data_IF_897624449277
#
_entry.id   IF_897624449277
#
_cell.length_a   1.000
_cell.length_b   1.000
_cell.length_c   1.000
_cell.angle_alpha   90.00
_cell.angle_beta   90.00
_cell.angle_gamma   90.00
#
_symmetry.space_group_name_H-M   'P 1'
#
loop_
_entity.id
_entity.type
_entity.pdbx_description
1 polymer ?
#
# COMPACT_ATOMS: atom_id res chain seq x y z
N UNK A 1 -10.82 -0.44 -16.65
CA UNK A 1 -10.06 0.45 -15.78
C UNK A 1 -9.80 -0.48 -15.08
N UNK A 2 -8.58 -0.23 -14.23
CA UNK A 2 -7.95 -0.60 -12.65
C UNK A 2 -8.37 0.69 -11.97
N UNK A 3 -8.32 0.66 -10.75
CA UNK A 3 -8.51 1.65 -9.79
C UNK A 3 -7.34 1.69 -8.49
N UNK A 4 -6.57 2.30 -8.19
CA UNK A 4 -5.94 2.74 -6.95
C UNK A 4 -6.27 3.85 -5.85
N UNK A 5 -6.73 3.70 -4.82
CA UNK A 5 -6.84 4.82 -4.46
C UNK A 5 -6.17 4.64 -2.68
N UNK A 6 -5.44 5.87 -2.37
CA UNK A 6 -5.02 6.11 -1.22
C UNK A 6 -5.95 7.25 -0.23
N UNK A 7 -6.71 6.51 0.61
CA UNK A 7 -7.47 7.30 1.37
C UNK A 7 -6.38 7.95 2.68
N UNK A 8 -6.88 9.02 2.38
CA UNK A 8 -6.33 10.64 3.77
C UNK A 8 -6.83 10.21 4.98
N UNK A 9 -6.53 9.13 5.69
CA UNK A 9 -6.83 8.64 6.76
C UNK A 9 -6.12 8.74 8.02
N UNK A 10 -5.51 10.54 8.19
CA UNK A 10 -4.10 11.00 9.12
C UNK A 10 -3.38 10.18 9.12
N UNK A 11 -2.59 9.85 10.34
CA UNK A 11 -0.99 9.40 9.95
C UNK A 11 -1.23 7.96 10.58
N UNK A 12 -1.53 7.29 9.04
CA UNK A 12 -1.49 5.75 8.65
C UNK A 12 -1.97 5.47 7.27
N UNK A 13 -1.75 4.21 7.14
CA UNK A 13 -1.88 4.14 5.49
C UNK A 13 -3.24 3.24 5.60
N UNK A 14 -3.65 3.40 4.63
CA UNK A 14 -5.18 3.07 3.80
C UNK A 14 -4.55 2.86 2.17
N UNK A 15 -5.07 2.04 1.36
CA UNK A 15 -5.20 1.67 0.13
C UNK A 15 -6.17 0.87 -0.24
N UNK A 16 -6.76 0.71 -1.50
CA UNK A 16 -7.33 -0.29 -2.08
C UNK A 16 -6.96 -0.27 -3.57
N UNK A 17 -7.24 -1.30 -4.57
CA UNK A 17 -7.56 -1.66 -5.74
C UNK A 17 -8.29 -2.45 -6.05
N UNK A 18 -8.97 -1.29 -7.22
CA UNK A 18 -10.65 -1.92 -7.24
C UNK A 18 -9.78 -2.56 -9.19
N UNK A 19 -9.24 -4.02 -8.78
CA UNK A 19 -8.83 -4.61 -10.36
C UNK A 19 -9.50 -4.49 -11.34
N UNK A 20 -9.63 -4.59 -12.57
CA UNK A 20 -10.18 -4.68 -14.01
C UNK A 20 -10.58 -6.06 -14.25
N UNK A 21 -10.15 -7.00 -13.45
CA UNK A 21 -10.14 -8.61 -12.98
C UNK A 21 -11.28 -9.18 -11.98
N UNK A 22 -11.75 -9.82 -11.58
CA UNK A 22 -12.85 -10.01 -10.42
C UNK A 22 -11.95 -9.91 -9.14
N UNK A 23 -11.26 -9.69 -9.16
CA UNK A 23 -10.39 -9.05 -7.83
C UNK A 23 -10.63 -7.51 -7.44
N UNK A 24 -10.37 -7.67 -5.75
CA UNK A 24 -10.32 -6.98 -4.81
C UNK A 24 -9.09 -6.45 -4.33
N UNK A 25 -8.20 -5.54 -3.74
CA UNK A 25 -6.95 -5.24 -2.66
C UNK A 25 -7.32 -4.24 -1.86
N UNK A 26 -7.18 -4.82 -0.55
CA UNK A 26 -6.96 -3.81 0.72
C UNK A 26 -5.10 -4.12 1.31
N UNK A 27 -5.08 -2.59 1.00
CA UNK A 27 -3.50 -2.51 1.16
C UNK A 27 -3.63 -2.31 3.02
N UNK A 28 -3.37 -2.45 3.97
CA UNK A 28 -3.40 -1.96 5.47
C UNK A 28 -4.61 -1.01 5.15
N UNK A 29 -5.16 -0.71 6.78
CA UNK A 29 -6.08 0.31 6.82
C UNK A 29 -5.65 0.97 8.36
N UNK A 30 -6.06 2.13 8.78
CA UNK A 30 -6.64 3.00 9.59
C UNK A 30 -7.49 3.89 9.58
N UNK A 31 -9.14 2.79 10.09
CA UNK A 31 -10.13 3.26 9.98
C UNK A 31 -10.17 4.02 11.53
N UNK A 32 -10.64 5.40 11.47
CA UNK A 32 -10.84 6.13 12.81
C UNK A 32 -12.00 6.48 12.95
N UNK A 33 -13.05 6.48 13.93
CA UNK A 33 -14.64 6.53 14.24
C UNK A 33 -15.04 7.70 13.24
N UNK A 34 -14.44 9.05 12.91
CA UNK A 34 -14.58 9.91 12.02
C UNK A 34 -15.37 9.66 10.80
N UNK A 35 -14.41 9.00 9.25
CA UNK A 35 -14.22 8.22 8.37
C UNK A 35 -14.88 6.67 8.20
N UNK A 36 -15.30 6.32 9.11
CA UNK A 36 -15.70 4.69 10.10
C UNK A 36 -16.77 4.48 8.36
N UNK A 37 -17.88 4.98 8.32
CA UNK A 37 -18.96 4.79 7.98
C UNK A 37 -18.95 5.21 6.54
N UNK A 38 -18.22 6.39 6.07
CA UNK A 38 -17.80 6.73 4.25
C UNK A 38 -16.91 5.24 4.24
N UNK A 39 -15.37 4.94 4.68
CA UNK A 39 -14.50 3.76 4.22
C UNK A 39 -15.17 2.98 4.35
N UNK A 40 -15.93 2.56 5.20
CA UNK A 40 -16.70 1.07 5.21
C UNK A 40 -17.91 0.78 4.15
N UNK A 41 -18.56 2.00 3.77
CA UNK A 41 -19.42 1.86 3.12
C UNK A 41 -18.77 2.22 1.67
N UNK A 42 -18.11 2.95 0.93
CA UNK A 42 -16.94 2.62 0.03
C UNK A 42 -16.51 1.24 -0.51
N UNK A 43 -15.77 1.03 0.14
CA UNK A 43 -15.06 -0.50 0.51
C UNK A 43 -16.09 -1.99 -0.04
N UNK A 44 -17.52 -1.83 1.07
CA UNK A 44 -18.07 -3.10 0.87
C UNK A 44 -18.98 -2.82 -0.25
N UNK A 45 -19.12 -1.41 -1.44
CA UNK A 45 -19.69 -1.55 -2.02
C UNK A 45 -18.64 -2.00 -3.42
N UNK A 46 -17.60 -1.36 -3.73
CA UNK A 46 -16.91 -1.97 -4.46
C UNK A 46 -16.27 -3.04 -4.46
N UNK A 47 -15.56 -3.51 -3.13
CA UNK A 47 -15.55 -5.38 -2.82
C UNK A 47 -16.40 -6.39 -3.33
N UNK A 48 -18.19 -5.76 -2.53
CA UNK A 48 -19.39 -6.94 -2.93
C UNK A 48 -19.39 -7.04 -4.71
N UNK A 49 -18.59 -6.64 -5.44
CA UNK A 49 -19.20 -6.53 -7.15
C UNK A 49 -17.89 -7.85 -7.28
N UNK A 50 -16.92 -8.08 -6.70
CA UNK A 50 -15.98 -9.25 -6.31
C UNK A 50 -16.07 -10.57 -6.04
N UNK A 51 -15.26 -11.39 -6.88
CA UNK A 51 -15.22 -12.79 -6.44
C UNK A 51 -14.30 -13.36 -5.49
N UNK A 52 -13.45 -12.62 -5.67
CA UNK A 52 -12.12 -12.28 -4.73
C UNK A 52 -11.45 -11.11 -3.96
N UNK A 53 -11.62 -10.65 -2.79
CA UNK A 53 -11.52 -10.12 -2.16
C UNK A 53 -10.17 -10.40 -0.98
N UNK A 54 -8.94 -9.37 -1.06
CA UNK A 54 -8.07 -9.58 -0.32
C UNK A 54 -7.86 -8.36 0.73
N UNK A 55 -7.10 -8.90 1.79
CA UNK A 55 -6.65 -7.63 2.79
C UNK A 55 -4.99 -7.86 3.23
N UNK A 56 -4.13 -7.36 2.42
CA UNK A 56 -2.75 -7.54 2.37
C UNK A 56 -2.05 -6.60 3.95
N UNK A 57 -1.98 -6.80 4.88
CA UNK A 57 -1.16 -6.23 6.25
C UNK A 57 0.31 -6.13 5.30
N UNK A 58 0.97 -4.41 5.30
CA UNK A 58 2.32 -4.44 5.32
C UNK A 58 3.11 -5.15 7.00
N UNK A 59 2.41 -4.11 7.76
CA UNK A 59 3.14 -4.99 9.52
C UNK A 59 2.00 -4.73 10.58
N UNK A 60 1.95 -5.13 11.71
CA UNK A 60 0.74 -4.90 12.41
C UNK A 60 1.04 -3.84 13.55
N UNK A 61 1.65 -2.80 13.28
CA UNK A 61 1.26 -1.16 13.77
C UNK A 61 -0.03 -0.80 13.74
N UNK A 62 -0.47 -0.08 14.94
CA UNK A 62 -1.58 0.42 15.29
C UNK A 62 -2.47 1.20 13.69
N UNK A 63 -1.61 1.84 13.43
CA UNK A 63 -1.52 2.89 12.14
C UNK A 63 -1.91 2.19 10.82
N UNK A 64 -1.68 0.93 10.82
CA UNK A 64 -2.02 -0.16 9.42
C UNK A 64 -2.80 -1.08 9.43
N UNK A 65 -3.37 -1.48 11.00
CA UNK A 65 -4.20 -2.23 11.47
C UNK A 65 -5.85 -1.81 11.82
N UNK A 66 -5.85 -0.37 12.59
CA UNK A 66 -6.95 -0.18 13.05
C UNK A 66 -8.07 -0.13 12.27
N UNK A 67 -9.12 -0.80 12.61
CA UNK A 67 -10.14 -0.78 12.40
C UNK A 67 -10.36 -1.87 11.47
N UNK A 68 -9.74 -3.12 11.18
CA UNK A 68 -9.45 -4.18 10.83
C UNK A 68 -10.81 -5.27 11.11
N UNK A 69 -11.05 -5.28 12.25
CA UNK A 69 -11.90 -5.99 12.88
C UNK A 69 -13.13 -5.40 12.08
N UNK A 70 -13.76 -4.06 12.26
CA UNK A 70 -14.83 -3.46 10.95
C UNK A 70 -14.91 -4.27 9.80
N UNK A 71 -13.64 -4.42 9.06
CA UNK A 71 -13.56 -4.79 7.52
C UNK A 71 -14.17 -6.90 7.99
N UNK A 72 -13.67 -7.52 8.62
CA UNK A 72 -13.64 -8.58 9.29
C UNK A 72 -15.08 -9.07 9.43
N UNK A 73 -15.84 -8.09 10.70
CA UNK A 73 -17.17 -8.60 10.70
C UNK A 73 -18.15 -7.98 9.57
N UNK A 74 -17.61 -7.18 8.62
CA UNK A 74 -18.41 -7.49 6.90
C UNK A 74 -18.55 -8.44 6.21
N UNK A 75 -17.02 -9.21 6.23
CA UNK A 75 -16.87 -10.33 5.22
C UNK A 75 -16.10 -9.86 4.01
N UNK A 76 -14.75 -8.77 4.62
CA UNK A 76 -14.54 -8.16 3.67
C UNK A 76 -13.13 -8.23 3.76
N UNK A 77 -12.49 -9.46 4.52
CA UNK A 77 -11.24 -10.61 4.74
C UNK A 77 -11.28 -11.84 4.27
N UNK A 78 -11.31 -12.11 2.77
CA UNK A 78 -11.72 -13.38 2.63
C UNK A 78 -10.16 -14.22 2.06
N UNK A 79 -9.20 -13.11 2.16
CA UNK A 79 -7.56 -13.68 1.96
C UNK A 79 -6.92 -12.73 3.00
N UNK A 80 -6.22 -13.02 3.66
CA UNK A 80 -5.86 -11.78 4.51
C UNK A 80 -3.54 -12.58 4.21
N UNK A 81 -3.44 -11.68 3.85
CA UNK A 81 -1.80 -11.77 3.19
C UNK A 81 -1.45 -11.02 4.29
N UNK A 82 -0.12 -11.78 5.37
CA UNK A 82 0.62 -10.98 6.05
C UNK A 82 2.67 -11.48 5.77
N UNK A 83 3.33 -10.80 6.19
CA UNK A 83 4.66 -11.34 6.52
C UNK A 83 4.69 -12.18 8.05
N UNK A 84 5.26 -13.26 7.59
CA UNK A 84 5.47 -14.45 8.56
C UNK A 84 6.68 -13.47 10.05
N UNK A 85 5.90 -13.34 11.40
CA UNK A 85 6.45 -12.83 12.20
C UNK A 85 5.40 -13.53 13.51
N UNK A 86 6.45 -12.71 14.64
CA UNK A 86 5.48 -13.39 16.26
C UNK A 86 5.43 -11.93 16.59
N UNK A 87 5.41 -11.01 16.66
CA UNK A 87 5.15 -9.56 16.77
C UNK A 87 4.38 -9.55 18.47
N UNK A 88 4.51 -9.33 19.07
CA UNK A 88 3.76 -9.13 20.58
C UNK A 88 3.36 -7.23 20.90
N UNK A 89 2.64 -6.76 21.48
CA UNK A 89 2.55 -5.44 22.05
C UNK A 89 2.34 -5.88 23.76
N UNK A 90 2.77 -4.72 24.08
CA UNK A 90 2.61 -5.10 25.57
C UNK A 90 1.17 -4.65 26.46
N UNK A 91 0.63 -3.60 24.87
CA UNK A 91 -1.07 -3.86 25.23
C UNK A 91 -1.84 -3.82 24.03
N UNK A 92 -2.75 -5.15 23.84
CA UNK A 92 -3.02 -5.05 22.68
C UNK A 92 -4.25 -4.35 22.36
N UNK A 93 -4.83 -3.90 21.11
CA UNK A 93 -5.59 -3.47 21.70
C UNK A 93 -7.00 -4.35 20.49
N UNK A 94 -7.94 -4.08 20.01
CA UNK A 94 -9.02 -4.96 19.59
C UNK A 94 -8.67 -5.30 18.25
N UNK A 95 -8.07 -4.10 17.43
CA UNK A 95 -6.92 -4.68 15.93
C UNK A 95 -5.90 -5.13 16.00
N UNK A 96 -5.58 -5.52 17.02
CA UNK A 96 -3.84 -6.23 16.99
C UNK A 96 -4.51 -7.72 17.11
N UNK A 97 -5.63 -7.77 18.20
CA UNK A 97 -6.70 -9.15 18.71
C UNK A 97 -6.67 -9.74 17.47
N UNK A 98 -7.35 -8.92 16.47
CA UNK A 98 -8.11 -9.19 15.04
C UNK A 98 -6.88 -9.93 14.14
N UNK A 99 -6.06 -8.83 14.04
CA UNK A 99 -4.38 -9.27 13.59
C UNK A 99 -4.63 -10.81 13.53
N UNK A 100 -4.02 -10.82 14.34
CA UNK A 100 -3.58 -12.41 15.22
C UNK A 100 -4.77 -13.17 15.23
N UNK A 101 -5.48 -13.02 15.41
CA UNK A 101 -7.08 -14.32 14.89
C UNK A 101 -6.72 -14.45 13.46
N UNK A 102 -6.84 -13.82 12.41
CA UNK A 102 -6.71 -13.43 11.07
C UNK A 102 -5.55 -14.47 10.30
N UNK A 103 -4.31 -13.99 11.22
CA UNK A 103 -2.98 -14.86 10.80
C UNK A 103 -3.15 -16.16 11.11
N UNK A 104 -3.75 -16.22 12.37
CA UNK A 104 -3.86 -18.33 12.68
C UNK A 104 -5.71 -18.81 11.99
N UNK A 105 -5.73 -18.15 11.11
CA UNK A 105 -7.07 -18.66 10.28
C UNK A 105 -6.54 -19.13 9.40
N UNK A 106 -7.83 -20.11 8.12
CA UNK A 106 -7.53 -20.65 7.22
C UNK A 106 -7.46 -19.44 6.03
N UNK A 107 -7.76 -18.31 6.12
CA UNK A 107 -7.78 -17.69 4.89
C UNK A 107 -6.46 -16.81 5.16
N UNK A 108 -5.36 -17.26 5.80
CA UNK A 108 -4.06 -16.41 5.82
C UNK A 108 -3.28 -17.39 5.10
N UNK A 109 -2.47 -16.18 4.09
CA UNK A 109 -1.90 -16.70 3.58
C UNK A 109 -0.01 -15.68 3.49
N UNK A 110 1.37 -16.47 4.10
CA UNK A 110 2.26 -16.20 3.82
C UNK A 110 2.75 -15.29 2.76
N UNK A 111 3.23 -13.98 3.03
CA UNK A 111 4.16 -13.33 1.93
C UNK A 111 5.16 -13.18 1.77
N UNK A 112 6.03 -13.61 0.64
CA UNK A 112 7.34 -13.30 0.12
C UNK A 112 7.91 -13.30 -0.74
N UNK A 113 9.28 -12.93 -0.97
CA UNK A 113 9.99 -12.63 -2.42
C UNK A 113 9.53 -13.72 -2.90
N UNK A 114 8.62 -13.60 -4.60
CA UNK A 114 8.52 -14.61 -5.44
C UNK A 114 7.28 -15.47 -5.18
N UNK A 115 6.95 -15.45 -3.84
CA UNK A 115 5.77 -16.01 -3.78
C UNK A 115 4.57 -16.19 -4.51
N UNK A 116 3.92 -17.44 -5.27
CA UNK A 116 2.59 -17.47 -6.39
C UNK A 116 1.91 -17.93 -5.66
N UNK A 117 0.68 -17.46 -6.05
CA UNK A 117 -0.53 -17.35 -5.29
C UNK A 117 -2.04 -17.13 -6.54
N UNK A 118 -3.04 -17.77 -6.80
CA UNK A 118 -3.82 -18.01 -7.44
C UNK A 118 -4.90 -16.68 -7.25
N UNK A 119 -4.94 -16.06 -8.27
CA UNK A 119 -5.50 -14.67 -8.30
C UNK A 119 -4.75 -13.30 -8.09
N UNK A 120 -3.86 -13.54 -7.52
CA UNK A 120 -2.95 -12.37 -6.61
C UNK A 120 -1.99 -12.36 -7.99
N UNK A 121 -0.89 -13.48 -8.50
CA UNK A 121 -0.72 -13.20 -9.63
C UNK A 121 -0.04 -14.65 -10.50
N UNK A 122 -0.96 -15.51 -10.06
CA UNK A 122 -1.33 -16.31 -11.16
C UNK A 122 -3.08 -15.82 -11.88
N UNK A 123 -3.22 -16.36 -13.04
CA UNK A 123 -4.35 -16.10 -13.39
C UNK A 123 -5.17 -17.71 -14.15
N UNK A 124 -6.22 -18.07 -14.06
CA UNK A 124 -7.03 -18.44 -14.48
C UNK A 124 -7.83 -18.79 -15.45
N UNK A 125 -7.83 -17.83 -15.70
CA UNK A 125 -8.46 -17.35 -16.96
C UNK A 125 -10.06 -16.81 -16.89
N UNK A 126 -10.52 -17.50 -15.60
CA UNK A 126 -11.61 -17.37 -15.35
C UNK A 126 -11.77 -15.56 -14.59
N UNK A 127 -10.47 -15.49 -13.82
CA UNK A 127 -10.93 -14.74 -12.32
C UNK A 127 -9.95 -13.60 -12.81
N UNK A 128 -9.20 -13.83 -13.83
CA UNK A 128 -7.66 -13.01 -13.92
C UNK A 128 -6.62 -12.97 -12.59
N UNK A 129 -5.58 -12.16 -13.33
CA UNK A 129 -4.82 -12.03 -11.96
C UNK A 129 -4.90 -10.45 -11.36
N UNK A 130 -5.03 -10.32 -10.40
CA UNK A 130 -5.04 -9.14 -9.39
C UNK A 130 -3.54 -8.02 -10.11
N UNK A 131 -2.37 -9.36 -10.75
CA UNK A 131 -1.31 -7.69 -11.09
C UNK A 131 -0.11 -8.01 -9.75
N UNK A 132 -0.41 -8.44 -8.84
CA UNK A 132 0.19 -7.99 -7.42
C UNK A 132 1.75 -8.76 -7.16
N UNK A 133 2.76 -8.07 -7.11
CA UNK A 133 4.10 -9.42 -6.83
C UNK A 133 4.25 -8.60 -5.49
N UNK A 134 5.54 -9.41 -5.04
CA UNK A 134 6.09 -9.19 -3.31
C UNK A 134 7.28 -9.57 -4.31
N UNK A 135 8.32 -7.99 -3.71
CA UNK A 135 9.57 -8.20 -4.33
C UNK A 135 10.87 -8.95 -2.92
N UNK A 136 9.92 -8.38 -1.81
CA UNK A 136 10.82 -8.32 -0.51
C UNK A 136 9.46 -9.01 0.61
N UNK A 137 9.67 -9.54 1.57
CA UNK A 137 11.13 -9.78 2.09
C UNK A 137 11.44 -10.99 1.53
N UNK A 138 12.88 -11.48 1.18
CA UNK A 138 13.51 -12.92 1.35
C UNK A 138 13.63 -13.35 2.59
N UNK A 139 12.94 -14.31 2.58
CA UNK A 139 12.68 -15.28 4.29
C UNK A 139 14.41 -15.81 4.73
N UNK A 140 15.28 -15.94 3.88
CA UNK A 140 16.46 -16.76 4.11
C UNK A 140 17.63 -15.41 4.11
N UNK A 141 17.34 -14.39 3.82
CA UNK A 141 18.18 -12.96 3.92
C UNK A 141 18.03 -12.85 5.48
N UNK A 142 19.89 -12.82 5.97
CA UNK A 142 20.42 -12.65 6.92
C UNK A 142 19.41 -11.02 7.71
N UNK A 143 19.60 -10.12 7.01
CA UNK A 143 18.88 -8.57 6.85
C UNK A 143 17.52 -8.68 7.33
N UNK A 144 17.00 -9.73 6.45
CA UNK A 144 15.40 -9.42 7.17
C UNK A 144 15.39 -10.58 8.73
N UNK A 145 15.83 -11.46 8.68
CA UNK A 145 15.98 -12.42 9.74
C UNK A 145 16.50 -11.22 11.05
N UNK A 146 17.23 -10.27 10.93
CA UNK A 146 17.44 -9.42 11.72
C UNK A 146 16.38 -8.42 12.22
N UNK A 147 15.93 -8.06 11.37
CA UNK A 147 14.62 -7.39 11.33
C UNK A 147 13.66 -7.83 11.92
N UNK A 148 13.30 -8.88 11.81
CA UNK A 148 12.57 -9.80 12.38
C UNK A 148 12.29 -10.19 13.52
N UNK A 149 13.64 -10.31 14.24
CA UNK A 149 14.26 -10.65 15.41
C UNK A 149 13.82 -9.29 16.22
N UNK A 150 14.18 -8.51 15.63
CA UNK A 150 14.07 -6.62 15.96
C UNK A 150 12.50 -6.29 16.40
N UNK A 151 11.72 -6.73 15.71
CA UNK A 151 10.29 -6.47 15.41
C UNK A 151 9.69 -7.36 16.17
N UNK A 152 9.89 -8.47 16.91
CA UNK A 152 9.53 -9.69 18.09
C UNK A 152 9.82 -8.79 18.90
N UNK A 153 11.30 -8.95 19.12
CA UNK A 153 11.72 -8.38 20.82
C UNK A 153 11.76 -7.04 20.95
N UNK A 154 11.54 -5.87 20.37
CA UNK A 154 11.39 -4.35 20.46
C UNK A 154 10.37 -3.50 20.24
N UNK A 155 9.35 -4.41 19.79
CA UNK A 155 8.24 -3.70 19.05
C UNK A 155 8.06 -3.06 18.18
N UNK A 156 9.17 -2.82 17.01
CA UNK A 156 9.40 -2.15 16.16
C UNK A 156 9.61 -2.81 14.66
N UNK A 157 7.83 -3.34 14.08
CA UNK A 157 8.16 -4.04 13.02
C UNK A 157 7.54 -2.94 11.77
N UNK A 158 8.44 -2.26 11.74
CA UNK A 158 8.41 -1.24 10.18
C UNK A 158 9.28 -2.07 9.48
N UNK A 159 10.18 -2.98 9.47
CA UNK A 159 11.03 -3.41 9.02
C UNK A 159 11.14 -5.05 8.26
N UNK A 160 9.91 -5.16 8.92
CA UNK A 160 9.30 -6.37 8.17
C UNK A 160 8.39 -5.93 7.22
N UNK A 161 8.16 -4.75 6.96
CA UNK A 161 7.39 -4.28 5.72
C UNK A 161 7.28 -4.78 4.19
N UNK A 162 6.94 -5.57 3.35
CA UNK A 162 7.18 -6.03 2.58
C UNK A 162 7.67 -4.77 1.61
N UNK A 163 8.11 -5.04 0.10
CA UNK A 163 7.71 -4.11 -0.92
C UNK A 163 6.66 -5.21 -1.48
N UNK A 164 5.63 -4.10 -1.95
CA UNK A 164 4.40 -4.96 -3.20
C UNK A 164 4.51 -4.04 -4.57
N UNK A 165 4.24 -4.82 -5.10
CA UNK A 165 4.40 -4.33 -6.49
C UNK A 165 2.84 -4.89 -7.05
N UNK A 166 1.98 -3.62 -7.60
CA UNK A 166 1.05 -3.76 -8.46
C UNK A 166 1.57 -3.48 -9.91
N UNK A 167 1.13 -4.43 -11.34
CA UNK A 167 1.48 -4.04 -12.17
C UNK A 167 -0.07 -4.38 -13.28
N UNK A 168 -0.46 -3.36 -14.24
CA UNK A 168 -1.39 -3.59 -14.87
C UNK A 168 -0.76 -4.02 -16.23
N UNK A 169 -1.37 -5.12 -17.02
CA UNK A 169 -0.99 -5.13 -18.24
C UNK A 169 -0.83 -3.56 -19.03
N UNK A 170 -0.08 -3.12 -19.96
CA UNK A 170 0.47 -2.23 -20.69
C UNK A 170 -0.25 -1.27 -20.08
N UNK A 171 -0.12 -0.83 -18.70
CA UNK A 171 -0.51 0.13 -17.98
C UNK A 171 0.52 0.81 -17.04
N UNK A 172 0.25 0.61 -16.02
CA UNK A 172 0.77 1.47 -14.58
C UNK A 172 1.07 0.64 -13.48
N UNK A 173 2.39 0.98 -13.32
CA UNK A 173 3.50 0.01 -12.05
C UNK A 173 3.60 0.87 -10.99
N UNK A 174 2.81 0.40 -9.56
CA UNK A 174 2.96 1.16 -8.52
C UNK A 174 3.45 0.36 -7.97
N UNK A 175 3.96 0.72 -6.74
CA UNK A 175 4.66 0.23 -5.73
C UNK A 175 4.69 0.81 -3.93
N UNK A 176 4.48 -0.25 -3.44
CA UNK A 176 4.40 0.29 -1.79
C UNK A 176 5.39 -0.71 -0.37
N UNK A 177 5.51 0.14 -0.36
CA UNK A 177 6.90 -0.45 1.41
C UNK A 177 6.90 -0.25 2.20
N UNK A 178 5.29 0.16 2.62
CA UNK A 178 4.88 -0.06 4.13
C UNK A 178 5.44 1.04 4.54
N UNK A 179 6.04 0.60 5.82
CA UNK A 179 6.95 1.79 7.12
C UNK A 179 8.32 1.47 6.76
N UNK A 180 9.40 0.57 5.70
CA UNK A 180 10.57 0.30 6.10
C UNK A 180 11.43 1.82 5.80
N UNK A 181 12.04 1.78 6.92
CA UNK A 181 13.23 2.47 6.98
C UNK A 181 14.59 2.87 6.46
N UNK A 182 14.60 4.37 5.87
CA UNK A 182 16.11 4.11 5.40
C UNK A 182 17.19 3.09 5.35
N UNK A 183 17.94 3.54 6.34
CA UNK A 183 18.86 2.52 7.22
C UNK A 183 18.53 0.97 6.58
N UNK A 184 17.39 0.50 6.56
CA UNK A 184 16.95 -0.62 6.23
C UNK A 184 17.38 -0.93 4.79
N UNK A 185 16.32 0.10 4.23
CA UNK A 185 16.76 -0.21 2.48
C UNK A 185 18.01 -0.05 1.96
N UNK A 186 19.08 0.67 2.37
CA UNK A 186 20.44 0.87 2.16
C UNK A 186 20.79 -0.72 2.62
N UNK A 187 20.48 -1.04 3.95
CA UNK A 187 21.12 -2.49 3.90
C UNK A 187 20.34 -3.55 2.93
N UNK A 188 19.43 -3.80 2.36
CA UNK A 188 18.91 -4.57 1.26
C UNK A 188 19.19 -4.30 0.15
N UNK A 189 19.64 -3.54 -0.13
CA UNK A 189 20.06 -2.42 -1.85
C UNK A 189 20.15 -3.95 -2.69
N UNK A 190 21.29 -4.28 -2.45
CA UNK A 190 22.15 -5.20 -3.19
C UNK A 190 21.08 -6.66 -3.12
N UNK A 191 20.07 -6.91 -1.93
CA UNK A 191 19.25 -8.24 -2.40
C UNK A 191 17.76 -8.29 -3.22
N UNK A 192 17.51 -7.03 -3.32
CA UNK A 192 15.99 -6.07 -3.97
C UNK A 192 15.99 -6.28 -5.33
N UNK A 193 15.08 -6.94 -6.26
CA UNK A 193 14.88 -6.47 -7.39
C UNK A 193 14.32 -5.54 -8.13
N UNK A 194 14.49 -4.32 -7.79
CA UNK A 194 14.31 -2.94 -7.92
C UNK A 194 14.03 -2.59 -9.55
N UNK A 195 13.07 -1.44 -10.31
CA UNK A 195 12.83 -1.76 -11.56
C UNK A 195 11.77 -0.18 -11.37
N UNK A 196 12.00 0.41 -12.45
CA UNK A 196 11.14 1.48 -12.39
C UNK A 196 9.36 1.33 -12.68
N UNK A 197 9.07 2.41 -11.88
CA UNK A 197 7.38 2.53 -11.51
C UNK A 197 6.90 3.80 -11.61
N UNK A 198 5.85 3.75 -12.16
CA UNK A 198 4.73 4.79 -12.30
C UNK A 198 4.85 5.25 -10.99
N UNK A 199 4.27 5.15 -10.19
CA UNK A 199 3.86 5.42 -8.61
C UNK A 199 4.32 4.65 -7.60
N UNK A 200 5.49 5.37 -6.83
CA UNK A 200 5.89 5.35 -5.52
C UNK A 200 5.15 5.91 -4.56
N UNK A 201 4.68 4.73 -3.53
CA UNK A 201 4.18 5.61 -1.99
C UNK A 201 4.90 5.76 -1.35
N UNK A 202 5.46 6.57 -0.91
CA UNK A 202 6.43 6.88 0.36
C UNK A 202 6.45 6.08 1.63
N UNK A 203 7.25 5.55 1.63
CA UNK A 203 7.15 4.65 3.10
C UNK A 203 7.31 5.17 3.98
N UNK A 204 6.42 4.93 5.05
CA UNK A 204 6.10 5.21 6.83
C UNK A 204 5.65 6.83 6.70
N UNK A 205 4.33 6.76 5.62
CA UNK A 205 4.03 7.85 4.95
C UNK A 205 5.03 9.02 4.60
N UNK A 206 6.18 9.12 4.46
CA UNK A 206 6.76 10.09 3.82
C UNK A 206 7.82 10.68 4.87
N UNK A 207 7.56 9.99 6.24
CA UNK A 207 8.32 10.62 7.58
C UNK A 207 9.71 10.68 7.29
N UNK A 208 10.55 11.19 7.96
CA UNK A 208 12.28 11.88 7.73
C UNK A 208 12.70 9.64 7.68
N UNK A 209 12.17 9.21 8.88
CA UNK A 209 12.71 7.86 8.50
C UNK A 209 12.28 6.91 7.54
N UNK A 210 11.48 7.24 7.03
CA UNK A 210 10.99 6.13 5.65
C UNK A 210 11.49 7.04 4.14
N UNK A 211 12.21 7.90 4.49
CA UNK A 211 12.95 8.44 2.94
C UNK A 211 13.59 7.25 2.00
N UNK A 212 13.30 6.86 1.17
CA UNK A 212 13.91 6.32 0.08
C UNK A 212 14.86 6.49 -0.38
N UNK A 213 16.09 5.82 -0.26
CA UNK A 213 17.90 6.36 -1.04
C UNK A 213 17.62 6.62 -2.03
N UNK A 214 18.57 7.70 -1.93
CA UNK A 214 18.92 7.67 -4.18
C UNK A 214 18.77 7.11 -4.96
N UNK A 215 19.26 5.84 -4.36
CA UNK A 215 20.01 4.92 -5.32
C UNK A 215 18.94 3.58 -5.52
N UNK A 216 17.85 3.75 -4.54
CA UNK A 216 16.68 3.55 -4.77
C UNK A 216 15.38 3.92 -6.53
N UNK A 217 15.79 5.09 -5.55
CA UNK A 217 14.98 6.06 -6.57
C UNK A 217 15.64 6.46 -7.88
N UNK A 218 16.62 6.10 -8.12
CA UNK A 218 17.74 6.16 -9.04
C UNK A 218 17.57 4.60 -10.14
N UNK A 219 16.72 3.48 -9.45
CA UNK A 219 16.75 2.47 -10.29
C UNK A 219 15.30 2.38 -10.19
N UNK A 220 14.13 2.79 -9.52
CA UNK A 220 12.58 3.25 -9.08
C UNK A 220 12.34 4.17 -10.59
N UNK A 221 13.11 5.07 -10.79
CA UNK A 221 12.86 6.32 -11.97
C UNK A 221 11.07 6.58 -11.58
N UNK A 222 10.98 6.76 -10.25
CA UNK A 222 9.48 7.08 -10.31
C UNK A 222 8.94 8.08 -11.10
N UNK A 223 7.40 8.20 -12.10
CA UNK A 223 7.12 9.16 -12.61
C UNK A 223 6.43 9.99 -10.96
N UNK A 224 6.07 9.70 -10.03
CA UNK A 224 4.77 10.07 -9.40
C UNK A 224 5.48 9.58 -8.12
N UNK A 225 5.77 10.54 -7.16
CA UNK A 225 5.87 9.79 -5.57
C UNK A 225 4.31 10.45 -5.08
N UNK A 226 3.52 9.48 -4.32
CA UNK A 226 2.59 10.00 -3.15
C UNK A 226 3.06 10.00 -1.54
N UNK A 227 3.08 10.88 -0.87
CA UNK A 227 2.87 11.46 0.16
C UNK A 227 2.06 11.14 1.16
N UNK A 228 2.25 10.31 1.99
CA UNK A 228 1.29 10.27 3.04
C UNK A 228 1.53 11.40 4.00
N UNK A 229 0.13 11.35 5.25
CA UNK A 229 -0.37 12.33 6.10
C UNK A 229 1.26 12.52 7.17
N UNK A 230 2.35 13.87 6.85
CA UNK A 230 3.30 13.56 7.34
C UNK A 230 3.52 14.85 7.77
N UNK A 231 3.97 15.42 9.06
CA UNK A 231 4.66 16.62 9.28
C UNK A 231 5.11 17.49 8.32
N UNK A 232 5.02 18.97 8.44
CA UNK A 232 4.67 19.86 7.11
C UNK A 232 6.42 20.29 6.87
N UNK A 233 7.13 19.95 8.02
CA UNK A 233 8.45 19.80 7.98
C UNK A 233 9.08 18.75 7.46
N UNK A 234 8.71 17.98 7.24
CA UNK A 234 9.68 16.39 6.34
C UNK A 234 8.88 16.07 4.99
N UNK A 235 8.32 17.49 4.37
CA UNK A 235 7.62 16.89 2.96
C UNK A 235 8.33 17.61 1.64
N UNK A 236 9.80 17.92 2.27
CA UNK A 236 10.61 19.06 1.15
C UNK A 236 11.06 17.39 0.60
N UNK A 237 11.37 16.58 1.45
CA UNK A 237 12.46 15.09 0.62
C UNK A 237 12.57 15.42 -0.88
N UNK A 238 11.13 15.29 -1.30
CA UNK A 238 10.74 14.51 -2.72
C UNK A 238 10.50 15.96 -3.38
N UNK A 239 11.24 16.96 -2.97
CA UNK A 239 10.69 18.20 -3.64
C UNK A 239 11.34 17.75 -5.41
N UNK A 240 12.50 17.63 -5.72
CA UNK A 240 13.05 17.17 -7.00
C UNK A 240 12.32 16.55 -7.90
N UNK A 241 11.47 15.91 -6.93
CA UNK A 241 10.21 14.45 -8.14
C UNK A 241 8.79 15.30 -8.30
N UNK A 242 7.86 14.71 -9.06
CA UNK A 242 6.47 15.01 -8.94
C UNK A 242 6.07 14.25 -7.69
N UNK A 243 5.37 14.92 -7.18
CA UNK A 243 4.98 14.60 -5.44
C UNK A 243 3.42 14.79 -5.26
N UNK A 244 2.57 13.77 -4.89
CA UNK A 244 1.07 14.54 -4.59
C UNK A 244 1.27 14.17 -3.07
N UNK A 245 0.81 15.11 -2.14
CA UNK A 245 0.86 14.77 -0.92
C UNK A 245 -0.97 15.15 -0.37
N UNK A 246 -0.92 13.74 0.89
CA UNK A 246 -2.53 13.59 1.30
C UNK A 246 -2.94 14.83 2.13
N UNK A 247 -1.99 15.53 3.16
CA UNK A 247 -1.75 16.54 3.72
C UNK A 247 -2.66 17.72 3.36
N UNK A 248 -2.24 17.96 1.79
CA UNK A 248 -3.16 18.80 0.83
C UNK A 248 -4.29 18.41 -0.49
N UNK A 249 -4.05 17.54 -0.94
CA UNK A 249 -5.37 16.59 -1.68
C UNK A 249 -6.51 15.82 -1.27
N UNK A 250 -5.86 15.34 0.29
CA UNK A 250 -7.09 14.57 0.67
C UNK A 250 -7.04 12.90 -0.05
N UNK A 251 -7.76 12.48 -0.43
CA UNK A 251 -7.94 11.24 -0.71
C UNK A 251 -7.38 11.37 -2.34
N UNK A 252 -6.23 10.49 -2.59
CA UNK A 252 -6.14 10.42 -4.29
C UNK A 252 -7.08 8.80 -4.79
N UNK A 253 -7.21 9.10 -5.93
CA UNK A 253 -7.80 8.11 -6.70
C UNK A 253 -6.70 8.05 -8.04
N UNK A 254 -6.36 7.05 -8.59
CA UNK A 254 -5.64 6.72 -9.83
C UNK A 254 -6.83 5.80 -10.56
N UNK A 255 -7.08 6.21 -11.93
CA UNK A 255 -8.29 5.44 -12.91
C UNK A 255 -6.96 5.42 -13.66
N UNK A 256 -6.59 4.08 -13.88
CA UNK A 256 -5.59 3.27 -14.69
C UNK A 256 -5.78 2.17 -15.59
N UNK A 257 -5.33 2.91 -16.69
CA UNK A 257 -5.93 2.23 -18.06
C UNK A 257 -4.72 2.01 -19.16
N UNK A 258 -4.42 1.25 -20.31
CA UNK A 258 -3.14 0.88 -20.87
C UNK A 258 -2.82 2.40 -20.95
N UNK A 259 -1.67 2.32 -21.38
CA UNK A 259 -0.78 3.81 -21.44
C UNK A 259 -1.20 5.26 -20.52
N UNK A 260 -2.12 5.27 -19.64
CA UNK A 260 -2.91 6.42 -19.32
C UNK A 260 -2.91 6.72 -17.75
N UNK A 261 -2.76 7.22 -16.63
CA UNK A 261 -3.64 7.16 -15.37
C UNK A 261 -4.08 8.06 -15.45
N UNK A 262 -4.66 8.20 -14.99
CA UNK A 262 -5.76 9.86 -14.37
C UNK A 262 -5.56 10.00 -13.46
N UNK A 263 -5.53 11.20 -12.85
CA UNK A 263 -5.45 11.59 -11.25
C UNK A 263 -6.37 12.21 -10.83
N UNK A 264 -7.36 12.02 -9.72
CA UNK A 264 -8.35 12.76 -9.06
C UNK A 264 -7.98 12.66 -7.32
N UNK A 265 -7.95 14.30 -6.94
CA UNK A 265 -7.94 14.81 -5.82
C UNK A 265 -9.32 14.90 -4.44
N UNK A 266 -9.42 14.56 -3.50
CA UNK A 266 -10.41 14.96 -2.64
C UNK A 266 -10.77 16.35 -2.00
N UNK A 267 -9.01 17.20 -2.65
CA UNK A 267 -9.16 18.45 -2.08
C UNK A 267 -9.44 19.34 -3.74
N UNK A 268 -10.73 20.00 -3.85
CA UNK A 268 -11.01 20.90 -4.94
C UNK A 268 -9.81 21.87 -5.58
N UNK A 269 -9.16 22.31 -4.20
CA UNK A 269 -8.36 23.64 -4.01
C UNK A 269 -7.06 22.92 -4.54
N UNK A 270 -6.57 22.01 -4.59
CA UNK A 270 -5.32 21.16 -4.94
C UNK A 270 -5.47 21.48 -5.96
N UNK A 271 -3.66 21.86 -6.67
CA UNK A 271 -3.56 21.93 -7.73
C UNK A 271 -1.73 21.43 -8.27
N UNK A 272 -1.41 20.95 -8.97
CA UNK A 272 0.29 20.78 -9.62
C UNK A 272 -0.06 20.87 -10.84
N UNK A 273 1.60 21.42 -11.48
CA UNK A 273 1.66 22.10 -12.82
C UNK A 273 2.18 20.77 -13.58
N UNK A 274 2.72 19.15 -13.16
CA UNK A 274 3.12 18.22 -13.93
C UNK A 274 2.27 17.40 -14.34
N UNK A 275 0.96 17.86 -13.66
CA UNK A 275 -0.27 16.71 -14.97
C UNK A 275 -0.55 17.54 -16.21
N UNK A 276 -0.41 16.35 -17.10
CA UNK A 276 -1.71 17.13 -18.25
C UNK A 276 -3.08 17.56 -17.96
N UNK A 277 -3.47 18.69 -17.69
CA UNK A 277 -4.83 19.18 -17.58
C UNK A 277 -6.35 18.26 -18.56
N UNK A 278 -6.45 17.91 -18.19
CA UNK A 278 -7.73 17.62 -19.07
C UNK A 278 -8.93 18.74 -18.91
N UNK A 279 -9.14 18.86 -19.92
CA UNK A 279 -10.36 20.39 -19.84
C UNK A 279 -11.67 19.87 -20.05
N UNK A 280 -11.90 18.69 -20.04
CA UNK A 280 -13.73 18.39 -19.97
C UNK A 280 -14.05 17.53 -18.67
N UNK A 281 -12.64 18.24 -17.99
CA UNK A 281 -13.20 16.91 -16.74
C UNK A 281 -12.92 18.31 -15.51
N UNK A 282 -14.51 18.24 -14.75
CA UNK A 282 -14.65 19.07 -13.43
C UNK A 282 -13.53 18.60 -12.43
N UNK A 283 -13.78 17.51 -12.01
CA UNK A 283 -12.81 16.53 -11.29
C UNK A 283 -11.45 16.12 -11.54
N UNK A 284 -11.37 16.11 -13.02
CA UNK A 284 -9.68 15.03 -12.63
C UNK A 284 -8.61 16.58 -12.65
N UNK A 285 -7.46 16.11 -11.71
CA UNK A 285 -6.49 17.31 -12.03
C UNK A 285 -5.15 17.05 -13.10
N UNK A 286 -5.51 15.80 -13.66
CA UNK A 286 -4.85 16.03 -15.05
C UNK A 286 -3.83 14.01 -15.18
N UNK A 287 -3.80 13.58 -15.93
CA UNK A 287 -3.05 12.50 -16.35
C UNK A 287 -1.53 12.31 -16.29
N UNK A 288 -0.96 11.07 -15.73
CA UNK A 288 0.36 11.09 -16.14
C UNK A 288 0.66 9.96 -17.39
#
# INVERSE_FOLDING_TARGET
MSEIKSLSVDNGDMFYINHNTDNFSMIDCNITDERKSEILDEVKNLAGKKGIVRFISTHPDQDHIQGIEYLDELGLIKNFYYVDNNVSKSTETESFKKYKDLKGSSCAYKKYKGCKRKWMNVSDGERGSAGISVLWPDANNETFQDALRDAESSDKPNNISPAIVYSLEEGVRALWLGDMENDYMVAIEDDIALSPVDILFAPHHGRKSGRVPKTWLDKLEPRLIVVGETPSDELDYYSNYNTLTQNSAGDILFCCEAGKTHVYVGSPSYSVNFLDRDPNASVVKGSL
#
